data_IF_709486626721
#
_entry.id   IF_709486626721
#
_cell.length_a   1.000
_cell.length_b   1.000
_cell.length_c   1.000
_cell.angle_alpha   90.00
_cell.angle_beta   90.00
_cell.angle_gamma   90.00
#
_symmetry.space_group_name_H-M   'P 1'
#
loop_
_entity.id
_entity.type
_entity.pdbx_description
1 polymer ?
#
# COMPACT_ATOMS: atom_id res chain seq x y z
N UNK A 1 -0.52 13.89 29.15
CA UNK A 1 0.85 13.96 29.07
C UNK A 1 0.56 12.79 27.79
N UNK A 2 1.19 13.38 26.41
CA UNK A 2 1.46 12.49 25.20
C UNK A 2 2.59 11.55 25.65
N UNK A 3 1.82 10.19 25.68
CA UNK A 3 2.94 8.78 25.71
C UNK A 3 3.98 9.12 24.65
N UNK A 4 5.48 9.19 24.44
CA UNK A 4 6.05 9.00 23.75
C UNK A 4 6.73 7.54 23.51
N UNK A 5 6.36 7.17 22.19
CA UNK A 5 6.91 5.89 21.26
C UNK A 5 8.70 6.11 21.51
N UNK A 6 9.20 5.38 21.63
CA UNK A 6 11.02 5.21 21.84
C UNK A 6 11.03 3.99 21.34
N UNK A 7 12.40 4.13 20.28
CA UNK A 7 12.67 2.86 19.54
C UNK A 7 12.76 1.57 20.11
N UNK A 8 12.35 0.74 19.37
CA UNK A 8 13.07 -0.92 19.55
C UNK A 8 14.52 -0.89 19.72
N UNK A 9 14.47 -2.28 20.77
CA UNK A 9 15.94 -2.33 21.28
C UNK A 9 17.10 -2.70 20.36
N UNK A 10 16.97 -3.00 19.21
CA UNK A 10 17.32 -3.15 18.11
C UNK A 10 18.00 -2.00 17.41
N UNK A 11 17.22 -0.66 17.21
CA UNK A 11 17.65 0.34 16.47
C UNK A 11 18.40 1.14 17.51
N UNK A 12 18.43 1.61 19.08
CA UNK A 12 19.17 2.15 19.87
C UNK A 12 20.29 1.68 20.60
N UNK A 13 20.25 0.17 20.36
CA UNK A 13 21.41 -1.21 20.96
C UNK A 13 22.82 -0.48 20.36
N UNK A 14 23.87 -0.12 21.38
CA UNK A 14 24.89 -0.32 20.19
C UNK A 14 25.27 -1.37 19.63
N UNK A 15 25.82 -1.75 18.67
CA UNK A 15 26.25 -2.84 17.71
C UNK A 15 27.77 -3.46 18.64
N UNK A 16 27.61 -4.76 18.52
CA UNK A 16 29.35 -5.25 19.32
C UNK A 16 29.96 -4.43 18.37
N UNK A 17 30.24 -4.09 17.00
CA UNK A 17 30.92 -3.43 16.41
C UNK A 17 30.24 -2.45 15.80
N UNK A 18 30.77 -1.50 15.81
CA UNK A 18 29.77 -0.09 15.09
C UNK A 18 29.74 1.05 15.76
N UNK A 19 29.49 2.15 15.59
CA UNK A 19 29.15 3.70 15.88
C UNK A 19 27.70 3.83 16.14
N UNK A 20 26.96 3.74 17.60
CA UNK A 20 25.80 4.21 17.48
C UNK A 20 24.85 5.25 16.55
N UNK A 21 24.07 4.81 15.64
CA UNK A 21 23.38 5.45 14.19
C UNK A 21 22.58 6.81 14.83
N UNK A 22 22.65 7.86 15.34
CA UNK A 22 22.14 8.66 16.07
C UNK A 22 21.33 9.55 15.27
N UNK A 23 21.60 9.52 13.50
CA UNK A 23 20.68 10.16 12.50
C UNK A 23 19.57 8.73 12.55
N UNK A 24 19.72 7.84 12.33
CA UNK A 24 18.73 6.90 12.40
C UNK A 24 17.54 6.93 13.48
N UNK A 25 18.28 6.92 14.50
CA UNK A 25 17.05 7.17 15.91
C UNK A 25 16.58 8.34 15.94
N UNK A 26 17.28 9.36 15.77
CA UNK A 26 16.34 10.92 15.93
C UNK A 26 15.15 10.93 14.75
N UNK A 27 15.58 10.10 13.92
CA UNK A 27 14.53 10.23 12.28
C UNK A 27 13.71 9.80 13.12
N UNK A 28 13.71 8.15 13.82
CA UNK A 28 12.65 7.05 13.75
C UNK A 28 11.54 7.86 14.84
N UNK A 29 12.34 8.29 16.02
CA UNK A 29 11.80 8.94 17.39
C UNK A 29 10.50 10.07 16.65
N UNK A 30 11.43 10.83 15.55
CA UNK A 30 10.01 12.05 14.67
C UNK A 30 9.33 11.56 14.08
N UNK A 31 9.62 10.43 13.37
CA UNK A 31 8.14 9.56 12.69
C UNK A 31 7.43 8.92 13.26
N UNK A 32 7.63 8.44 14.57
CA UNK A 32 6.53 7.85 15.42
C UNK A 32 5.89 8.80 16.47
N UNK A 33 6.07 9.55 16.73
CA UNK A 33 5.73 10.54 17.62
C UNK A 33 5.25 11.87 16.62
N UNK A 34 4.24 12.53 17.25
CA UNK A 34 3.42 13.77 16.68
C UNK A 34 4.52 15.18 16.54
N UNK A 35 5.92 14.89 17.74
CA UNK A 35 6.33 16.14 17.96
C UNK A 35 7.57 15.38 19.27
N UNK A 36 8.84 15.95 18.82
CA UNK A 36 9.77 15.17 20.07
C UNK A 36 10.16 16.61 21.05
N UNK A 37 10.39 16.66 22.05
CA UNK A 37 11.27 17.39 22.99
C UNK A 37 12.90 16.89 23.10
N UNK A 38 13.34 18.08 23.32
CA UNK A 38 14.71 18.15 23.55
C UNK A 38 14.90 16.73 25.06
N UNK A 39 14.20 17.12 25.89
CA UNK A 39 14.06 16.13 26.48
C UNK A 39 13.73 14.62 26.42
N UNK A 40 13.21 14.41 26.07
CA UNK A 40 12.09 12.81 25.55
C UNK A 40 13.79 11.95 24.49
N UNK A 41 14.87 12.66 24.03
CA UNK A 41 16.35 12.12 23.83
C UNK A 41 17.32 11.53 25.19
N UNK A 42 16.80 12.49 25.76
CA UNK A 42 17.70 12.54 26.83
C UNK A 42 17.24 11.63 27.87
N UNK A 43 16.45 10.91 28.00
CA UNK A 43 15.73 9.53 28.67
C UNK A 43 15.99 8.61 28.12
N UNK A 44 15.69 7.54 29.11
CA UNK A 44 16.23 6.17 28.83
C UNK A 44 15.05 5.93 27.60
N UNK A 45 15.18 4.87 27.04
CA UNK A 45 16.11 4.01 26.46
C UNK A 45 17.49 4.72 25.71
N UNK A 46 17.38 5.59 25.34
CA UNK A 46 17.93 6.88 24.57
C UNK A 46 19.73 7.68 25.23
N UNK A 47 19.03 8.38 26.30
CA UNK A 47 19.84 9.26 26.96
C UNK A 47 21.37 9.51 26.09
N UNK A 48 21.20 10.50 24.94
CA UNK A 48 21.83 11.51 24.26
C UNK A 48 22.60 11.84 24.83
N UNK A 49 24.21 12.31 24.82
CA UNK A 49 24.65 13.74 25.30
C UNK A 49 24.53 14.78 24.49
N UNK A 50 24.53 16.18 24.98
CA UNK A 50 23.86 17.34 24.89
C UNK A 50 24.48 17.95 23.27
N UNK A 51 26.04 16.86 23.56
CA UNK A 51 27.06 17.15 22.36
C UNK A 51 26.54 16.57 21.07
N UNK A 52 26.53 15.52 21.28
CA UNK A 52 25.61 14.68 19.70
C UNK A 52 24.49 14.87 19.82
N UNK A 53 23.71 15.06 20.33
CA UNK A 53 22.27 15.64 20.03
C UNK A 53 22.31 16.85 19.46
N UNK A 54 22.95 18.06 19.98
CA UNK A 54 23.13 19.31 18.75
C UNK A 54 23.40 18.86 17.93
N UNK A 55 24.55 18.67 17.41
CA UNK A 55 25.25 17.75 16.13
C UNK A 55 24.23 17.66 15.21
N UNK A 56 23.48 16.72 15.90
CA UNK A 56 22.78 15.75 14.85
C UNK A 56 21.43 16.07 14.50
N UNK A 57 20.92 17.39 15.19
CA UNK A 57 19.77 18.02 14.68
C UNK A 57 20.21 19.10 13.91
N UNK A 58 21.32 20.10 14.31
CA UNK A 58 21.68 21.01 13.32
C UNK A 58 21.89 20.16 12.51
N UNK A 59 22.51 19.25 11.75
CA UNK A 59 22.29 18.56 10.55
C UNK A 59 21.01 18.55 9.72
N UNK A 60 20.46 17.59 10.38
CA UNK A 60 18.74 17.00 9.92
C UNK A 60 18.09 18.55 9.67
N UNK A 61 18.32 19.58 10.66
CA UNK A 61 18.05 20.76 10.29
C UNK A 61 18.51 21.97 8.91
N UNK A 62 19.66 21.62 8.58
CA UNK A 62 20.23 22.11 7.64
C UNK A 62 19.37 21.88 6.39
N UNK A 63 19.61 20.25 6.55
CA UNK A 63 19.05 19.32 5.30
C UNK A 63 17.28 19.17 5.11
N UNK A 64 16.65 20.01 6.00
CA UNK A 64 15.36 19.77 6.12
C UNK A 64 15.05 18.71 6.32
N UNK A 65 15.27 18.16 6.89
CA UNK A 65 14.46 16.38 7.32
C UNK A 65 14.02 16.88 8.40
N UNK A 66 13.77 18.05 9.27
CA UNK A 66 13.24 17.81 10.60
C UNK A 66 12.72 19.41 10.35
N UNK A 67 11.86 20.27 10.79
CA UNK A 67 11.47 21.51 11.51
C UNK A 67 11.71 21.79 12.85
N UNK A 68 12.07 22.93 13.27
CA UNK A 68 11.96 23.27 14.59
C UNK A 68 10.61 24.30 14.42
N UNK A 69 9.65 24.17 15.25
CA UNK A 69 8.45 24.84 14.61
C UNK A 69 8.20 25.81 16.46
N UNK A 70 8.76 24.88 17.26
CA UNK A 70 8.93 26.01 18.68
C UNK A 70 9.92 25.40 19.09
N UNK A 71 10.36 25.93 20.40
CA UNK A 71 11.63 26.10 21.47
C UNK A 71 11.79 24.98 22.08
N UNK A 72 13.00 24.51 21.43
CA UNK A 72 13.09 22.80 21.71
C UNK A 72 12.22 21.60 20.96
N UNK A 73 11.17 21.62 20.79
CA UNK A 73 10.23 20.74 19.86
C UNK A 73 10.68 20.98 18.45
N UNK A 74 10.22 19.86 18.25
CA UNK A 74 11.02 19.22 16.77
C UNK A 74 9.92 18.46 15.87
N UNK A 75 9.66 18.14 14.69
CA UNK A 75 9.06 17.52 14.20
C UNK A 75 9.35 17.25 12.72
N UNK A 76 9.31 16.08 12.38
CA UNK A 76 9.60 15.67 10.83
C UNK A 76 9.39 15.78 9.57
N UNK A 77 9.65 16.42 8.66
CA UNK A 77 9.64 16.92 7.39
C UNK A 77 9.19 15.66 6.72
N UNK A 78 8.78 15.85 5.38
CA UNK A 78 7.86 15.27 4.00
C UNK A 78 9.38 14.12 3.89
N UNK A 79 10.59 15.16 3.96
CA UNK A 79 12.09 15.39 3.28
C UNK A 79 12.91 14.43 4.21
N UNK A 80 12.31 14.41 5.88
CA UNK A 80 12.81 13.39 6.59
C UNK A 80 12.39 12.10 6.91
N UNK A 81 11.64 12.45 6.55
CA UNK A 81 10.35 11.02 6.35
C UNK A 81 10.92 9.99 5.17
N UNK A 82 10.57 10.39 3.84
CA UNK A 82 11.83 10.00 3.07
C UNK A 82 12.94 9.61 3.62
N UNK A 83 14.05 10.71 4.25
CA UNK A 83 15.28 10.13 4.39
C UNK A 83 15.14 8.67 5.65
N UNK A 84 13.77 9.00 6.81
CA UNK A 84 13.75 7.47 7.29
C UNK A 84 14.06 6.49 6.91
N UNK A 85 13.00 6.51 5.51
CA UNK A 85 12.86 5.24 5.16
C UNK A 85 14.00 4.82 4.22
N UNK A 86 14.66 5.90 3.75
CA UNK A 86 15.93 5.39 3.43
C UNK A 86 17.28 4.72 4.29
N UNK A 87 17.30 5.62 5.53
CA UNK A 87 18.17 4.91 6.21
C UNK A 87 17.72 3.64 7.07
N UNK A 88 16.47 3.40 7.08
CA UNK A 88 15.87 2.40 7.47
C UNK A 88 16.16 1.11 6.41
N UNK A 89 16.13 1.76 5.13
CA UNK A 89 16.40 0.03 4.16
C UNK A 89 17.84 -0.23 3.95
N UNK A 90 18.96 1.20 4.57
CA UNK A 90 20.23 0.79 4.45
C UNK A 90 21.35 0.16 5.52
N UNK A 91 20.19 0.68 6.68
CA UNK A 91 21.11 0.16 8.29
C UNK A 91 20.27 -1.81 8.67
N UNK A 92 21.17 -2.03 7.48
CA UNK A 92 21.10 -3.43 7.75
C UNK A 92 21.76 -4.42 8.91
N UNK A 93 20.70 -4.22 10.00
CA UNK A 93 20.95 -5.36 11.05
C UNK A 93 20.17 -6.28 10.49
N UNK A 94 21.30 -8.05 10.63
CA UNK A 94 20.61 -8.95 10.07
C UNK A 94 19.06 -8.83 10.28
N UNK A 95 18.47 -8.62 9.11
CA UNK A 95 17.13 -8.88 9.16
C UNK A 95 16.53 -9.90 9.79
N UNK A 96 15.86 -9.73 11.01
CA UNK A 96 15.24 -11.45 11.44
C UNK A 96 14.22 -11.31 10.74
N UNK A 97 13.96 -12.28 9.71
CA UNK A 97 13.37 -12.83 8.77
C UNK A 97 11.48 -12.93 9.59
N UNK A 98 10.71 -12.25 9.19
CA UNK A 98 9.63 -12.66 9.76
C UNK A 98 9.22 -13.78 9.17
N UNK A 99 9.38 -15.09 9.88
CA UNK A 99 8.88 -16.32 9.74
C UNK A 99 7.76 -17.20 9.53
N UNK A 100 6.41 -17.42 9.34
CA UNK A 100 5.67 -18.17 9.40
C UNK A 100 5.39 -18.57 10.90
N UNK A 101 4.22 -18.11 11.52
CA UNK A 101 3.73 -18.74 13.21
C UNK A 101 3.81 -20.20 12.91
N UNK A 102 3.59 -20.49 14.27
CA UNK A 102 3.63 -22.12 14.10
C UNK A 102 2.06 -22.04 13.19
N UNK A 103 0.94 -21.53 14.01
CA UNK A 103 -0.25 -22.32 12.83
C UNK A 103 -0.18 -21.94 11.79
N UNK A 104 0.45 -21.87 10.86
CA UNK A 104 0.89 -21.67 9.47
C UNK A 104 1.70 -22.63 8.96
N UNK A 105 2.47 -22.60 9.96
CA UNK A 105 3.63 -23.81 9.47
C UNK A 105 3.03 -25.28 10.53
N UNK A 106 2.27 -25.72 11.09
CA UNK A 106 1.71 -26.96 11.70
C UNK A 106 1.20 -27.68 10.29
N UNK A 107 0.82 -27.13 9.04
CA UNK A 107 0.50 -27.64 7.92
C UNK A 107 1.90 -27.72 6.95
N UNK A 108 2.24 -28.55 6.21
CA UNK A 108 2.98 -28.31 5.08
C UNK A 108 2.51 -27.94 4.08
N UNK A 109 2.16 -26.24 4.17
CA UNK A 109 1.66 -25.80 2.77
C UNK A 109 2.87 -24.78 2.40
N UNK A 110 3.54 -24.88 1.76
CA UNK A 110 4.69 -24.57 1.08
C UNK A 110 4.77 -23.29 0.14
N UNK A 111 3.73 -23.35 -0.08
CA UNK A 111 2.47 -21.52 -1.04
C UNK A 111 2.57 -21.03 0.19
N UNK A 112 1.77 -20.70 1.11
CA UNK A 112 1.51 -20.39 2.35
C UNK A 112 2.81 -19.71 3.20
N UNK A 113 3.59 -20.49 3.28
CA UNK A 113 5.19 -19.99 4.09
C UNK A 113 6.00 -19.27 3.23
N UNK A 114 5.89 -19.60 1.38
CA UNK A 114 6.56 -18.61 0.72
C UNK A 114 5.61 -17.28 0.50
N UNK A 115 4.54 -17.43 0.28
CA UNK A 115 3.69 -15.90 0.51
C UNK A 115 3.78 -15.25 1.81
N UNK A 116 4.20 -15.67 3.35
CA UNK A 116 4.24 -15.00 4.34
C UNK A 116 5.56 -14.20 4.11
N UNK A 117 6.41 -14.97 3.98
CA UNK A 117 8.20 -15.17 3.97
C UNK A 117 8.15 -13.78 3.07
N UNK A 118 7.33 -13.38 1.66
CA UNK A 118 7.55 -11.94 0.91
C UNK A 118 7.02 -11.19 1.03
N UNK A 119 5.52 -11.41 1.48
CA UNK A 119 4.45 -10.35 2.02
C UNK A 119 5.62 -9.52 3.28
N UNK A 120 6.14 -10.46 4.41
CA UNK A 120 6.42 -9.72 5.84
C UNK A 120 7.88 -9.55 5.70
N UNK A 121 8.68 -9.79 4.48
CA UNK A 121 9.94 -8.98 4.21
C UNK A 121 9.97 -8.59 3.34
N UNK A 122 9.19 -7.65 2.36
CA UNK A 122 9.50 -7.34 1.18
C UNK A 122 10.39 -7.83 0.24
N UNK A 123 11.09 -8.32 0.57
CA UNK A 123 12.24 -9.04 -0.62
C UNK A 123 13.18 -9.75 0.26
N UNK A 124 12.88 -11.64 -0.29
CA UNK A 124 13.78 -12.67 -0.02
C UNK A 124 14.52 -12.95 -0.72
N UNK A 125 15.75 -14.15 -0.43
CA UNK A 125 16.45 -14.47 -1.43
C UNK A 125 16.28 -15.73 -0.79
N UNK A 126 16.53 -16.87 -2.34
CA UNK A 126 16.36 -18.49 -2.30
C UNK A 126 17.19 -19.12 -0.99
N UNK A 127 18.02 -18.60 -0.42
CA UNK A 127 18.39 -19.15 0.92
C UNK A 127 17.30 -18.78 2.23
N UNK A 128 17.15 -17.79 2.15
CA UNK A 128 16.23 -17.73 3.16
C UNK A 128 15.18 -18.51 3.25
N UNK A 129 14.59 -19.60 2.40
CA UNK A 129 13.51 -20.60 2.53
C UNK A 129 14.17 -22.00 2.82
N UNK A 130 15.71 -21.98 2.64
CA UNK A 130 16.21 -23.55 2.69
C UNK A 130 16.46 -23.54 4.17
N UNK A 131 16.93 -22.38 4.75
CA UNK A 131 17.55 -22.75 6.34
C UNK A 131 15.88 -22.51 7.20
N UNK A 132 16.20 -23.04 8.29
CA UNK A 132 15.64 -23.31 9.55
C UNK A 132 15.06 -21.82 10.21
N UNK A 133 13.65 -21.06 10.41
CA UNK A 133 12.87 -22.57 10.76
C UNK A 133 12.01 -23.33 9.69
N UNK A 134 12.15 -23.04 8.39
CA UNK A 134 11.37 -23.15 7.19
C UNK A 134 12.03 -24.31 6.93
N UNK A 135 13.02 -24.64 6.67
CA UNK A 135 13.80 -26.14 5.77
C UNK A 135 13.13 -26.67 4.94
N UNK A 136 12.44 -25.87 3.73
CA UNK A 136 12.12 -26.01 2.73
C UNK A 136 13.11 -26.85 1.39
N UNK A 137 12.65 -28.23 1.21
CA UNK A 137 13.94 -28.85 -0.05
C UNK A 137 14.17 -27.61 -1.05
N UNK A 138 14.81 -28.21 -1.88
CA UNK A 138 14.93 -27.25 -2.80
C UNK A 138 13.94 -27.72 -4.01
N UNK A 139 13.56 -28.75 -4.31
CA UNK A 139 12.97 -29.38 -5.14
C UNK A 139 11.22 -28.83 -5.21
N UNK A 140 10.75 -28.89 -3.71
CA UNK A 140 9.36 -27.97 -3.50
C UNK A 140 9.60 -27.05 -3.52
N UNK A 141 10.57 -26.36 -3.26
CA UNK A 141 10.97 -24.40 -3.03
C UNK A 141 10.83 -24.01 -4.92
N UNK A 142 11.47 -25.23 -5.45
CA UNK A 142 11.33 -24.59 -6.85
C UNK A 142 9.80 -24.85 -7.43
N UNK A 143 9.48 -26.05 -7.32
CA UNK A 143 8.00 -25.94 -7.69
C UNK A 143 7.03 -25.43 -7.54
N UNK A 144 7.06 -24.78 -6.22
CA UNK A 144 6.10 -24.17 -5.73
C UNK A 144 6.58 -22.60 -5.79
N UNK A 145 7.51 -22.38 -5.78
CA UNK A 145 7.92 -20.50 -6.47
C UNK A 145 7.40 -20.32 -7.96
N UNK A 146 7.63 -21.24 -8.53
CA UNK A 146 7.62 -21.38 -10.24
C UNK A 146 6.05 -21.22 -10.62
N UNK A 147 5.25 -22.34 -9.50
CA UNK A 147 3.89 -21.81 -9.34
C UNK A 147 3.08 -20.39 -8.93
N UNK A 148 4.11 -19.54 -7.88
CA UNK A 148 3.51 -18.13 -7.65
C UNK A 148 3.91 -17.53 -8.55
N UNK A 149 4.93 -17.93 -9.61
CA UNK A 149 5.59 -16.96 -10.33
C UNK A 149 4.37 -17.14 -11.25
N UNK A 150 4.35 -18.16 -12.26
CA UNK A 150 3.11 -18.19 -12.90
C UNK A 150 1.54 -17.83 -12.61
N UNK A 151 1.45 -17.89 -11.16
CA UNK A 151 -0.06 -17.35 -11.03
C UNK A 151 0.07 -15.32 -10.77
N UNK A 152 1.49 -15.00 -10.97
CA UNK A 152 1.67 -13.67 -10.50
C UNK A 152 1.45 -13.18 -9.54
N UNK A 153 1.99 -14.27 -8.01
CA UNK A 153 1.84 -13.64 -6.95
C UNK A 153 2.67 -13.34 -6.08
N UNK A 154 4.14 -13.61 -7.05
CA UNK A 154 5.34 -13.41 -6.57
C UNK A 154 6.26 -12.88 -7.74
N UNK A 155 6.87 -11.56 -7.91
CA UNK A 155 7.95 -12.04 -8.57
C UNK A 155 9.36 -11.54 -8.50
N UNK A 156 9.85 -12.04 -9.58
CA UNK A 156 11.63 -11.82 -9.40
C UNK A 156 12.58 -11.08 -10.66
N UNK A 157 13.41 -10.57 -9.61
CA UNK A 157 14.23 -9.35 -9.85
C UNK A 157 15.72 -9.82 -9.41
N UNK A 158 16.44 -9.42 -9.68
CA UNK A 158 17.64 -9.78 -9.18
C UNK A 158 18.13 -11.23 -8.44
N UNK A 159 17.67 -12.12 -9.06
CA UNK A 159 17.92 -13.09 -7.89
C UNK A 159 16.92 -13.31 -6.88
N UNK A 160 15.87 -12.26 -6.20
CA UNK A 160 15.16 -11.83 -5.54
C UNK A 160 13.55 -11.78 -5.37
N UNK A 161 13.24 -12.41 -4.67
CA UNK A 161 11.72 -12.46 -4.66
C UNK A 161 10.79 -11.63 -4.07
N UNK A 162 9.79 -10.76 -4.53
CA UNK A 162 8.52 -10.03 -3.85
C UNK A 162 7.71 -10.25 -4.09
N UNK A 163 6.69 -9.46 -3.28
CA UNK A 163 5.35 -10.31 -3.13
C UNK A 163 4.81 -8.73 -4.74
N UNK A 164 3.31 -9.33 -5.30
CA UNK A 164 2.78 -8.46 -5.86
C UNK A 164 1.82 -8.32 -5.33
N UNK A 165 1.06 -7.53 -5.88
CA UNK A 165 -0.58 -6.89 -4.96
C UNK A 165 -1.97 -7.92 -4.93
N UNK A 166 -1.77 -8.90 -6.33
CA UNK A 166 -1.89 -10.16 -6.54
C UNK A 166 -2.16 -11.34 -5.45
N UNK A 167 -0.47 -11.23 -5.18
CA UNK A 167 -0.37 -12.13 -4.20
C UNK A 167 -0.75 -11.40 -2.88
N UNK A 168 -0.47 -10.21 -2.42
CA UNK A 168 -0.77 -9.52 -1.19
C UNK A 168 -2.54 -9.77 -0.85
N UNK A 169 -3.12 -10.01 -2.49
CA UNK A 169 -4.70 -10.20 -1.76
C UNK A 169 -4.97 -12.26 -1.28
N UNK A 170 -4.10 -12.90 -2.23
CA UNK A 170 -4.02 -14.48 -1.56
C UNK A 170 -3.26 -14.42 -0.54
N UNK A 171 -2.54 -13.83 -0.01
CA UNK A 171 -2.06 -13.87 1.12
C UNK A 171 -3.41 -13.02 2.26
N UNK A 172 -4.39 -11.89 2.14
CA UNK A 172 -5.00 -11.53 3.03
C UNK A 172 -6.02 -13.12 2.65
N UNK A 173 -6.34 -13.81 2.06
CA UNK A 173 -7.29 -14.45 1.86
C UNK A 173 -6.75 -15.50 2.41
N UNK A 174 -5.42 -16.53 2.40
CA UNK A 174 -4.88 -16.83 3.13
C UNK A 174 -4.44 -17.05 4.74
N UNK A 175 -4.08 -15.70 4.98
CA UNK A 175 -4.68 -15.34 6.66
C UNK A 175 -6.45 -15.56 6.99
N UNK A 176 -7.24 -15.22 6.68
CA UNK A 176 -8.50 -15.72 6.95
C UNK A 176 -8.45 -17.41 7.41
N UNK A 177 -7.96 -18.20 6.62
CA UNK A 177 -8.05 -19.68 6.54
C UNK A 177 -7.18 -20.37 7.57
N UNK A 178 -6.00 -18.81 8.71
CA UNK A 178 -5.76 -19.77 9.69
C UNK A 178 -5.95 -18.85 10.94
N UNK A 179 -6.59 -18.11 10.96
CA UNK A 179 -7.98 -17.51 12.09
C UNK A 179 -6.54 -16.87 12.79
N UNK A 180 -5.13 -16.02 12.34
CA UNK A 180 -4.54 -15.13 12.94
C UNK A 180 -4.83 -13.81 12.79
N UNK A 181 -5.31 -13.32 14.13
CA UNK A 181 -5.30 -11.84 14.16
C UNK A 181 -6.13 -11.09 13.46
N UNK A 182 -7.26 -11.08 13.39
CA UNK A 182 -8.24 -10.32 12.93
C UNK A 182 -8.16 -8.63 13.18
N UNK A 183 -7.53 -8.25 14.10
CA UNK A 183 -7.12 -7.20 14.70
C UNK A 183 -5.57 -6.05 13.67
N UNK A 184 -4.38 -7.15 13.71
CA UNK A 184 -3.70 -6.70 12.38
C UNK A 184 -4.34 -6.26 11.16
N UNK A 185 -4.80 -7.77 10.66
CA UNK A 185 -5.63 -7.72 9.05
C UNK A 185 -6.23 -6.08 8.88
N UNK A 186 -7.11 -5.88 10.02
CA UNK A 186 -7.94 -4.71 9.74
C UNK A 186 -7.23 -3.58 10.17
N UNK A 187 -6.12 -3.36 11.08
CA UNK A 187 -5.11 -2.06 11.03
C UNK A 187 -4.42 -2.08 9.76
N UNK A 188 -3.85 -2.99 9.03
CA UNK A 188 -3.17 -3.14 7.41
C UNK A 188 -4.30 -2.02 6.12
N UNK A 189 -5.31 -3.10 6.68
CA UNK A 189 -6.73 -2.61 5.40
C UNK A 189 -6.95 -1.31 5.80
N UNK A 190 -7.45 -0.48 7.38
CA UNK A 190 -7.56 1.18 7.51
C UNK A 190 -6.71 1.97 7.21
N UNK A 191 -5.29 1.04 7.54
CA UNK A 191 -4.40 2.16 6.78
C UNK A 191 -4.44 2.50 5.36
N UNK A 192 -5.23 1.29 4.35
CA UNK A 192 -4.47 1.07 2.95
C UNK A 192 -5.88 2.29 2.71
N UNK A 193 -7.12 2.06 3.59
CA UNK A 193 -8.54 3.06 2.86
C UNK A 193 -7.65 4.34 3.60
N UNK A 194 -7.22 4.42 4.76
CA UNK A 194 -7.43 5.93 5.34
C UNK A 194 -6.12 6.89 3.95
N UNK A 195 -5.38 6.24 3.07
CA UNK A 195 -4.10 6.34 2.17
C UNK A 195 -5.08 6.86 0.72
N UNK A 196 -6.04 5.78 0.82
CA UNK A 196 -7.03 5.77 -0.87
C UNK A 196 -7.59 7.26 -0.33
N UNK A 197 -8.80 7.13 0.53
CA UNK A 197 -9.56 8.22 0.49
C UNK A 197 -8.52 9.32 0.93
N UNK A 198 -7.45 9.55 1.54
CA UNK A 198 -6.87 11.35 1.23
C UNK A 198 -6.85 11.47 -0.01
N UNK A 199 -6.14 10.31 -1.05
CA UNK A 199 -5.70 10.36 -2.84
C UNK A 199 -7.16 10.81 -3.00
N UNK A 200 -8.33 10.22 -3.12
CA UNK A 200 -9.50 10.46 -3.51
C UNK A 200 -9.99 12.00 -3.22
N UNK A 201 -10.19 12.17 -1.98
CA UNK A 201 -10.66 13.58 -1.54
C UNK A 201 -9.71 14.62 -2.56
N UNK A 202 -8.28 14.38 -2.19
CA UNK A 202 -7.64 15.41 -2.98
C UNK A 202 -8.03 15.38 -4.89
N UNK A 203 -8.68 13.98 -5.54
CA UNK A 203 -8.71 13.86 -6.83
C UNK A 203 -10.32 14.64 -6.67
N UNK A 204 -11.46 14.44 -5.95
CA UNK A 204 -12.86 15.24 -5.76
C UNK A 204 -12.79 17.05 -6.22
N UNK A 205 -11.60 17.19 -5.41
CA UNK A 205 -11.45 18.33 -4.82
C UNK A 205 -10.48 19.61 -6.69
N UNK A 206 -9.61 18.53 -6.83
CA UNK A 206 -8.72 18.65 -7.99
C UNK A 206 -10.09 19.46 -9.16
N UNK A 207 -10.87 18.15 -9.59
CA UNK A 207 -11.96 17.58 -10.25
C UNK A 207 -13.10 18.22 -10.50
N UNK A 208 -13.32 18.70 -9.10
CA UNK A 208 -14.90 19.36 -8.56
C UNK A 208 -15.92 18.05 -8.95
N UNK A 209 -15.82 16.95 -8.39
CA UNK A 209 -16.84 16.11 -8.00
C UNK A 209 -17.28 16.38 -6.96
N UNK A 210 -18.62 16.99 -6.83
CA UNK A 210 -19.54 17.53 -5.63
C UNK A 210 -20.53 16.21 -5.24
N UNK A 211 -20.86 15.61 -6.28
CA UNK A 211 -21.75 14.53 -6.01
C UNK A 211 -21.54 13.33 -4.73
N UNK A 212 -22.36 13.61 -3.79
CA UNK A 212 -22.06 12.61 -2.82
C UNK A 212 -21.91 10.80 -3.12
N UNK A 213 -23.10 10.83 -3.72
CA UNK A 213 -23.37 9.32 -4.51
C UNK A 213 -22.24 8.76 -5.24
N UNK A 214 -22.05 9.64 -6.96
CA UNK A 214 -20.57 9.37 -7.09
C UNK A 214 -19.34 9.26 -6.60
N UNK A 215 -19.15 10.06 -5.33
CA UNK A 215 -17.98 9.90 -4.34
C UNK A 215 -18.07 8.45 -3.50
N UNK A 216 -18.95 8.45 -3.10
CA UNK A 216 -19.51 7.25 -2.55
C UNK A 216 -19.05 6.05 -3.38
N UNK A 217 -19.61 5.86 -4.13
CA UNK A 217 -19.72 4.50 -5.58
C UNK A 217 -17.96 4.45 -6.09
N UNK A 218 -16.87 5.53 -6.41
CA UNK A 218 -16.03 5.59 -7.08
C UNK A 218 -15.35 5.39 -5.60
N UNK A 219 -15.22 5.63 -4.21
CA UNK A 219 -14.48 5.18 -3.24
C UNK A 219 -14.89 3.66 -2.94
N UNK A 220 -16.15 3.07 -3.33
CA UNK A 220 -16.18 1.84 -3.56
C UNK A 220 -15.62 1.15 -4.35
N UNK A 221 -15.31 1.68 -5.31
CA UNK A 221 -14.65 1.68 -6.94
C UNK A 221 -13.64 1.02 -6.75
N UNK A 222 -12.56 1.96 -6.63
CA UNK A 222 -10.90 2.49 -6.54
C UNK A 222 -10.71 1.16 -5.48
N UNK A 223 -11.28 1.32 -4.07
CA UNK A 223 -11.23 0.27 -3.28
C UNK A 223 -10.46 -1.27 -3.57
N UNK A 224 -11.52 -1.65 -4.88
CA UNK A 224 -11.42 -2.97 -5.42
C UNK A 224 -10.71 -3.13 -7.21
N UNK A 225 -10.46 -1.88 -7.40
CA UNK A 225 -9.94 -1.72 -8.61
C UNK A 225 -8.39 -1.52 -8.65
N UNK A 226 -7.33 -1.96 -8.62
CA UNK A 226 -6.10 -1.59 -8.09
C UNK A 226 -5.65 -0.54 -9.07
N UNK A 227 -4.62 0.24 -9.26
CA UNK A 227 -4.08 1.09 -10.59
C UNK A 227 -2.45 0.22 -11.12
N UNK A 228 -2.16 -0.89 -9.95
CA UNK A 228 -1.18 -1.48 -10.18
C UNK A 228 -1.17 -2.53 -11.84
N UNK A 229 -2.61 -2.94 -11.44
CA UNK A 229 -2.58 -4.44 -12.81
C UNK A 229 -3.13 -3.34 -14.23
N UNK A 230 -3.37 -2.42 -14.19
CA UNK A 230 -3.05 -1.56 -16.00
C UNK A 230 -2.15 -0.54 -15.37
N UNK A 231 -1.05 -0.30 -14.72
CA UNK A 231 -0.03 0.68 -14.74
C UNK A 231 1.52 0.31 -15.82
N UNK A 232 1.36 -0.85 -16.32
CA UNK A 232 2.05 -1.18 -17.35
C UNK A 232 1.40 -0.70 -18.99
N UNK A 233 0.19 -0.62 -19.02
CA UNK A 233 -0.73 -0.05 -20.30
C UNK A 233 -0.99 1.14 -20.50
N UNK A 234 -0.95 1.73 -18.78
CA UNK A 234 -1.91 3.30 -18.38
C UNK A 234 -0.39 3.75 -17.27
N UNK A 235 0.52 4.76 -17.88
CA UNK A 235 1.34 5.34 -17.39
C UNK A 235 0.88 6.28 -16.55
N UNK A 236 -0.21 6.86 -16.13
CA UNK A 236 -0.72 7.48 -15.45
C UNK A 236 -1.77 7.76 -14.58
N UNK A 237 -1.64 7.34 -12.92
CA UNK A 237 -2.67 7.16 -12.09
C UNK A 237 -3.45 7.72 -12.14
N UNK A 238 -3.80 9.10 -12.50
CA UNK A 238 -4.41 10.26 -12.09
C UNK A 238 -5.92 9.83 -13.86
N UNK A 239 -5.37 9.22 -14.58
CA UNK A 239 -6.13 8.78 -16.00
C UNK A 239 -6.93 8.03 -15.84
N UNK A 240 -6.23 6.76 -14.76
CA UNK A 240 -6.79 5.28 -14.23
C UNK A 240 -8.01 6.22 -13.34
N UNK A 241 -8.10 6.80 -12.18
CA UNK A 241 -8.87 7.63 -11.80
C UNK A 241 -10.28 8.42 -12.19
N UNK A 242 -9.42 9.03 -13.35
CA UNK A 242 -10.64 9.85 -14.79
C UNK A 242 -11.26 8.57 -15.17
N UNK A 243 -10.73 7.59 -15.34
CA UNK A 243 -11.19 6.22 -16.25
C UNK A 243 -12.61 5.80 -14.96
N UNK A 244 -12.26 5.60 -13.80
CA UNK A 244 -12.93 5.29 -12.99
C UNK A 244 -14.21 6.20 -12.43
N UNK A 245 -13.97 7.52 -12.64
CA UNK A 245 -14.66 8.22 -12.67
C UNK A 245 -15.90 8.24 -13.48
N UNK A 246 -15.23 7.92 -14.44
CA UNK A 246 -16.51 7.94 -15.76
C UNK A 246 -17.62 7.52 -15.93
N UNK A 247 -16.62 5.59 -15.43
CA UNK A 247 -17.92 4.62 -15.06
C UNK A 247 -18.97 5.00 -14.24
N UNK A 248 -18.53 5.54 -12.77
CA UNK A 248 -19.48 5.92 -11.91
C UNK A 248 -20.40 7.40 -12.12
N UNK A 249 -19.82 8.22 -12.98
CA UNK A 249 -21.14 8.94 -13.54
C UNK A 249 -21.45 8.24 -14.53
N UNK A 250 -21.55 7.70 -15.30
CA UNK A 250 -22.54 6.50 -15.52
C UNK A 250 -23.10 5.47 -15.14
N UNK A 251 -23.67 5.52 -13.76
CA UNK A 251 -24.11 3.91 -13.33
C UNK A 251 -25.66 4.27 -13.36
N UNK A 252 -26.40 3.44 -13.28
CA UNK A 252 -28.06 3.78 -13.32
C UNK A 252 -28.87 4.85 -12.27
N UNK A 253 -28.06 4.78 -11.13
CA UNK A 253 -28.60 5.66 -9.89
C UNK A 253 -28.51 7.25 -10.65
N UNK A 254 -27.94 7.56 -11.70
CA UNK A 254 -27.67 8.56 -12.23
C UNK A 254 -28.61 8.84 -12.97
N UNK A 255 -29.44 8.27 -14.03
CA UNK A 255 -30.12 8.22 -14.76
C UNK A 255 -31.39 9.46 -14.50
N UNK A 256 -31.42 10.55 -15.56
CA UNK A 256 -30.99 10.38 -16.85
C UNK A 256 -30.10 11.32 -16.89
N UNK A 257 -28.82 12.27 -15.99
CA UNK A 257 -27.82 12.38 -16.37
C UNK A 257 -26.66 11.36 -16.73
N UNK A 258 -26.77 10.51 -17.69
CA UNK A 258 -24.85 10.36 -17.96
C UNK A 258 -24.49 11.21 -18.73
N UNK A 259 -23.05 10.62 -18.95
CA UNK A 259 -21.90 11.96 -20.00
C UNK A 259 -21.38 10.94 -20.95
N UNK A 260 -21.46 10.99 -22.16
CA UNK A 260 -20.94 10.80 -23.16
C UNK A 260 -19.42 10.46 -23.19
N UNK A 261 -18.34 9.62 -23.95
CA UNK A 261 -17.48 9.37 -23.86
C UNK A 261 -16.72 10.62 -23.88
N UNK A 262 -16.97 11.50 -25.52
CA UNK A 262 -16.77 12.46 -25.56
C UNK A 262 -16.78 13.73 -25.15
N UNK A 263 -17.96 13.80 -24.29
CA UNK A 263 -18.25 14.78 -23.37
C UNK A 263 -17.19 14.92 -22.01
N UNK A 264 -17.03 13.68 -21.71
CA UNK A 264 -15.99 13.32 -20.17
C UNK A 264 -14.95 13.76 -21.13
N UNK A 265 -14.25 12.73 -22.19
CA UNK A 265 -12.81 13.33 -22.91
C UNK A 265 -12.54 14.76 -22.49
N UNK A 266 -13.40 15.73 -23.27
CA UNK A 266 -12.80 17.19 -23.28
C UNK A 266 -13.13 17.53 -22.04
N UNK A 267 -14.09 17.12 -20.88
CA UNK A 267 -14.06 17.98 -19.72
C UNK A 267 -13.11 17.46 -18.65
N UNK A 268 -12.37 16.33 -18.72
CA UNK A 268 -11.30 15.75 -17.80
C UNK A 268 -10.36 16.19 -18.52
N UNK A 269 -10.20 16.16 -19.35
CA UNK A 269 -8.96 16.08 -20.30
C UNK A 269 -7.88 14.88 -20.73
N UNK A 270 -8.75 13.77 -20.67
CA UNK A 270 -8.40 12.76 -21.30
C UNK A 270 -8.57 12.36 -22.84
N UNK A 271 -7.39 11.76 -23.32
CA UNK A 271 -7.69 11.20 -25.07
C UNK A 271 -8.70 9.94 -24.56
N UNK A 272 -10.08 10.64 -25.83
CA UNK A 272 -10.96 9.64 -25.96
C UNK A 272 -10.77 8.35 -26.15
N UNK A 273 -9.80 7.83 -27.28
CA UNK A 273 -9.47 6.35 -27.41
C UNK A 273 -8.53 6.01 -26.17
N UNK A 274 -8.64 6.20 -25.30
CA UNK A 274 -7.38 5.96 -24.25
C UNK A 274 -8.81 5.70 -23.34
N UNK A 275 -9.75 6.52 -22.68
CA UNK A 275 -10.53 6.07 -22.02
C UNK A 275 -11.62 4.98 -22.33
N UNK A 276 -12.08 5.33 -24.24
CA UNK A 276 -12.62 4.03 -24.67
C UNK A 276 -11.78 2.89 -24.22
N UNK A 277 -10.81 2.54 -24.60
CA UNK A 277 -9.78 1.26 -24.60
C UNK A 277 -9.69 1.10 -23.24
N UNK A 278 -9.77 1.64 -22.13
CA UNK A 278 -9.73 1.46 -20.60
C UNK A 278 -11.23 0.91 -20.09
N UNK A 279 -11.96 1.52 -20.56
CA UNK A 279 -13.55 1.07 -20.08
C UNK A 279 -13.61 -0.33 -20.91
N UNK A 280 -13.34 -0.56 -22.13
CA UNK A 280 -13.79 -1.83 -22.82
C UNK A 280 -12.42 -3.11 -21.95
N UNK A 281 -11.39 -2.78 -21.71
CA UNK A 281 -10.68 -3.34 -20.83
C UNK A 281 -10.87 -4.29 -19.26
N UNK A 282 -11.52 -2.82 -18.43
CA UNK A 282 -12.46 -3.16 -17.75
C UNK A 282 -13.99 -4.11 -17.65
N UNK A 283 -14.26 -3.44 -18.54
CA UNK A 283 -15.77 -3.88 -18.53
C UNK A 283 -15.60 -5.34 -19.10
N UNK A 284 -14.97 -5.62 -20.66
CA UNK A 284 -15.72 -6.73 -21.59
C UNK A 284 -14.46 -7.59 -21.59
N UNK A 285 -13.55 -7.09 -21.11
CA UNK A 285 -12.07 -7.96 -20.94
C UNK A 285 -11.69 -8.50 -19.96
N UNK A 286 -12.31 -8.13 -18.94
CA UNK A 286 -12.38 -8.44 -17.42
C UNK A 286 -11.01 -8.36 -16.16
N UNK A 287 -10.06 -7.47 -16.98
CA UNK A 287 -9.21 -7.27 -16.30
C UNK A 287 -8.88 -7.25 -14.73
N UNK A 288 -10.35 -6.86 -14.68
CA UNK A 288 -10.06 -7.15 -12.69
C UNK A 288 -11.44 -8.65 -12.43
N UNK A 289 -11.20 -9.16 -11.44
CA UNK A 289 -12.17 -10.15 -11.32
C UNK A 289 -13.45 -9.71 -10.91
N UNK A 290 -13.53 -8.41 -11.20
CA UNK A 290 -14.91 -7.87 -10.51
C UNK A 290 -15.54 -8.03 -11.65
N UNK A 291 -16.67 -8.15 -12.29
CA UNK A 291 -17.66 -7.91 -13.26
C UNK A 291 -18.38 -7.27 -13.15
N UNK A 292 -18.54 -6.33 -14.12
CA UNK A 292 -19.28 -5.40 -14.81
C UNK A 292 -20.37 -5.45 -15.69
N UNK A 293 -21.75 -4.98 -15.69
CA UNK A 293 -22.78 -4.95 -16.80
C UNK A 293 -23.12 -3.68 -17.04
N UNK A 294 -23.52 -4.11 -18.67
CA UNK A 294 -23.99 -2.58 -19.20
C UNK A 294 -25.20 -2.68 -19.42
N UNK A 295 -26.16 -1.20 -19.30
CA UNK A 295 -27.19 -1.13 -19.79
C UNK A 295 -27.38 0.17 -20.72
N UNK A 296 -28.08 -0.38 -21.60
CA UNK A 296 -28.17 0.70 -22.92
C UNK A 296 -29.66 0.88 -23.29
N UNK A 297 -30.37 1.95 -22.75
CA UNK A 297 -31.59 2.25 -22.59
C UNK A 297 -32.03 3.18 -24.32
N UNK A 298 -30.77 3.86 -24.58
CA UNK A 298 -30.74 4.02 -26.07
C UNK A 298 -29.60 3.89 -26.65
N UNK A 299 -28.90 3.95 -28.12
CA UNK A 299 -27.91 4.10 -28.71
C UNK A 299 -27.15 4.83 -28.79
N UNK A 300 -27.24 6.09 -27.53
CA UNK A 300 -26.06 7.23 -26.96
C UNK A 300 -26.09 6.71 -25.71
N UNK A 301 -26.86 5.76 -24.93
CA UNK A 301 -26.62 6.13 -23.92
C UNK A 301 -26.15 4.34 -22.84
N UNK A 302 -24.96 4.50 -22.59
CA UNK A 302 -24.38 3.42 -21.77
C UNK A 302 -24.27 3.65 -20.20
N UNK A 303 -24.68 2.69 -19.41
CA UNK A 303 -24.80 3.00 -17.99
C UNK A 303 -24.05 1.44 -17.56
N UNK A 304 -22.98 1.52 -16.62
CA UNK A 304 -22.31 0.99 -16.27
C UNK A 304 -22.30 0.04 -14.74
N UNK A 305 -22.60 -0.92 -14.25
CA UNK A 305 -22.76 -1.62 -12.46
C UNK A 305 -22.12 -2.71 -12.52
N UNK A 306 -21.70 -2.82 -10.88
CA UNK A 306 -21.01 -3.76 -10.58
C UNK A 306 -21.79 -5.18 -10.42
N UNK A 307 -21.66 -6.22 -10.79
CA UNK A 307 -21.99 -7.69 -10.05
C UNK A 307 -22.23 -7.48 -8.19
N UNK A 308 -23.31 -8.26 -7.51
CA UNK A 308 -23.34 -7.89 -6.18
C UNK A 308 -23.92 -6.66 -5.95
N UNK A 309 -23.86 -5.68 -6.53
CA UNK A 309 -24.88 -4.14 -6.70
C UNK A 309 -25.68 -4.04 -6.26
N UNK A 310 -26.61 -3.26 -5.69
CA UNK A 310 -27.94 -3.38 -5.33
C UNK A 310 -28.40 -3.31 -6.83
N UNK A 311 -28.06 -2.26 -7.69
CA UNK A 311 -28.93 -2.50 -8.93
C UNK A 311 -29.50 -4.08 -9.28
N UNK A 312 -28.16 -4.46 -9.43
CA UNK A 312 -28.32 -6.06 -10.22
C UNK A 312 -28.80 -7.04 -8.69
N UNK A 313 -29.13 -6.83 -7.51
CA UNK A 313 -30.03 -7.49 -6.80
C UNK A 313 -31.51 -7.41 -6.73
N UNK A 314 -31.88 -6.21 -7.44
CA UNK A 314 -33.40 -5.24 -7.46
C UNK A 314 -33.63 -6.04 -9.02
N UNK A 315 -32.59 -6.29 -10.32
CA UNK A 315 -32.97 -6.60 -11.85
C UNK A 315 -33.08 -8.41 -11.68
N UNK A 316 -32.72 -9.07 -10.72
CA UNK A 316 -32.85 -10.34 -10.16
C UNK A 316 -34.21 -10.94 -9.59
N UNK A 317 -34.85 -10.07 -9.57
CA UNK A 317 -36.01 -9.95 -8.77
C UNK A 317 -37.40 -10.15 -9.41
#
# INVERSE_FOLDING_TARGET
>A
MTEINFPPEGIYKKPTVGKRDSEHIILWMLANNNQCQWAHFKQDPLNFTDSTLSKYLNLLLGNKFIDRFDRGKYKITNEGLTRFHEISSTHGEIKRLNHPPKVITRRRNYEDWILWMVYNNSICKWSNFLEPPLAINQSSLSKKINLLLDKELVIRENKEYSITNAGKIEYSKMLKNYDLDRQSILNEESKRIDEITRKTIKFFTDYKVDDENVQFRYLETILELDYDRVKTMLTNETDFEKIILYLMLNHPDQFPNNISLKEFANKYGIKQSKLEYFVDEIVDNHIYPIKFFTLNPSAEIIYYFQEYGKVESMLRT
#
